data_IF_462440257135
#
_entry.id   IF_462440257135
#
_cell.length_a   1.000
_cell.length_b   1.000
_cell.length_c   1.000
_cell.angle_alpha   90.00
_cell.angle_beta   90.00
_cell.angle_gamma   90.00
#
_symmetry.space_group_name_H-M   'P 1'
#
loop_
_entity.id
_entity.type
_entity.pdbx_description
1 polymer ?
#
# COMPACT_ATOMS: atom_id res chain seq x y z
N UNK A 1 -27.61 14.01 -29.01
CA UNK A 1 -26.12 13.64 -28.93
C UNK A 1 -25.23 14.69 -27.64
N UNK A 2 -25.95 15.15 -26.84
CA UNK A 2 -25.82 16.14 -25.96
C UNK A 2 -25.78 15.02 -24.18
N UNK A 3 -26.84 13.84 -24.29
CA UNK A 3 -27.01 13.07 -23.39
C UNK A 3 -26.07 12.28 -23.24
N UNK A 4 -25.67 11.57 -24.56
CA UNK A 4 -24.93 10.91 -24.57
C UNK A 4 -23.24 10.56 -24.71
N UNK A 5 -23.03 12.33 -24.56
CA UNK A 5 -21.55 12.81 -24.22
C UNK A 5 -21.55 12.44 -22.30
N UNK A 6 -22.80 13.27 -22.13
CA UNK A 6 -22.91 13.29 -20.53
C UNK A 6 -22.63 12.01 -19.78
N UNK A 7 -23.27 10.91 -20.17
CA UNK A 7 -22.86 9.66 -19.61
C UNK A 7 -22.01 9.42 -19.57
N UNK A 8 -20.77 9.60 -20.67
CA UNK A 8 -19.73 8.75 -21.09
C UNK A 8 -18.75 10.04 -20.19
N UNK A 9 -19.22 11.07 -19.79
CA UNK A 9 -18.50 11.93 -18.89
C UNK A 9 -18.72 11.57 -17.68
N UNK A 10 -19.38 11.13 -17.34
CA UNK A 10 -19.94 10.91 -15.76
C UNK A 10 -19.17 9.87 -15.25
N UNK A 11 -19.81 8.38 -16.25
CA UNK A 11 -18.84 7.35 -16.58
C UNK A 11 -17.85 7.52 -16.10
N UNK A 12 -17.20 8.07 -16.91
CA UNK A 12 -15.47 7.78 -16.88
C UNK A 12 -14.92 8.47 -15.54
N UNK A 13 -15.62 9.23 -14.62
CA UNK A 13 -15.58 10.35 -13.43
C UNK A 13 -15.22 9.13 -12.37
N UNK A 14 -16.71 8.41 -12.55
CA UNK A 14 -17.16 7.23 -11.80
C UNK A 14 -16.02 6.10 -11.64
N UNK A 15 -15.80 5.77 -12.89
CA UNK A 15 -14.80 4.66 -13.19
C UNK A 15 -13.05 5.13 -12.63
N UNK A 16 -13.15 5.82 -12.53
CA UNK A 16 -12.24 6.66 -12.13
C UNK A 16 -11.55 6.69 -10.69
N UNK A 17 -12.77 7.19 -10.14
CA UNK A 17 -12.69 7.59 -8.81
C UNK A 17 -12.96 6.20 -8.07
N UNK A 18 -13.59 5.18 -8.53
CA UNK A 18 -14.04 3.74 -8.17
C UNK A 18 -12.43 2.88 -8.11
N UNK A 19 -11.81 2.64 -9.09
CA UNK A 19 -10.68 1.81 -9.50
C UNK A 19 -9.67 2.66 -8.63
N UNK A 20 -9.62 3.79 -8.01
CA UNK A 20 -8.79 4.43 -7.21
C UNK A 20 -9.02 3.49 -6.02
N UNK A 21 -10.26 3.60 -5.25
CA UNK A 21 -10.91 3.32 -4.35
C UNK A 21 -10.60 1.63 -4.60
N UNK A 22 -10.85 0.75 -5.00
CA UNK A 22 -10.68 -0.58 -5.34
C UNK A 22 -9.47 -0.94 -5.35
N UNK A 23 -8.17 0.11 -5.88
CA UNK A 23 -6.47 -0.37 -5.84
C UNK A 23 -6.33 -0.30 -4.45
N UNK A 24 -6.63 0.31 -3.92
CA UNK A 24 -6.15 0.92 -2.24
C UNK A 24 -7.44 -0.25 -1.49
N UNK A 25 -8.23 -0.67 -1.63
CA UNK A 25 -8.97 -1.53 -0.91
C UNK A 25 -8.09 -2.94 -1.26
N UNK A 26 -7.45 -3.43 -2.69
CA UNK A 26 -7.22 -4.74 -2.97
C UNK A 26 -5.47 -4.57 -2.23
N UNK A 27 -5.03 -3.83 -1.87
CA UNK A 27 -3.80 -3.70 -0.91
C UNK A 27 -4.08 -4.42 0.72
N UNK A 28 -5.14 -4.59 1.10
CA UNK A 28 -6.06 -5.03 2.62
C UNK A 28 -6.66 -6.30 2.73
N UNK A 29 -7.37 -6.12 1.26
CA UNK A 29 -8.49 -7.08 1.36
C UNK A 29 -8.84 -7.74 -0.01
N UNK A 30 -8.93 -9.34 -0.08
CA UNK A 30 -9.49 -10.03 0.64
C UNK A 30 -7.89 -10.73 1.91
N UNK A 31 -8.16 -10.69 3.58
CA UNK A 31 -7.47 -11.37 4.04
C UNK A 31 -6.62 -12.55 3.46
N UNK A 32 -7.94 -13.50 3.47
CA UNK A 32 -7.14 -15.24 3.17
C UNK A 32 -7.49 -14.97 1.61
N UNK A 33 -7.18 -15.97 0.65
CA UNK A 33 -6.88 -16.02 -0.36
C UNK A 33 -8.52 -16.54 -0.72
N UNK A 34 -9.24 -16.06 -1.86
CA UNK A 34 -10.59 -16.67 -2.44
C UNK A 34 -10.35 -16.22 -3.99
N UNK A 35 -10.48 -17.73 -4.09
CA UNK A 35 -10.66 -17.49 -5.98
C UNK A 35 -9.28 -17.12 -6.08
N UNK A 36 -8.01 -17.42 -5.72
CA UNK A 36 -6.77 -17.26 -5.72
C UNK A 36 -6.22 -15.86 -5.66
N UNK A 37 -7.32 -14.58 -5.15
CA UNK A 37 -7.03 -13.40 -5.18
C UNK A 37 -6.81 -13.43 -3.67
N UNK A 38 -6.07 -12.66 -2.74
CA UNK A 38 -5.24 -12.09 -2.04
C UNK A 38 -5.41 -10.81 -1.76
N UNK A 39 -5.44 -9.96 -0.34
CA UNK A 39 -4.87 -8.34 -0.47
C UNK A 39 -3.29 -8.49 -0.15
N UNK A 40 -2.91 -7.80 -1.15
CA UNK A 40 -1.11 -7.58 -0.85
C UNK A 40 -0.19 -7.90 -0.17
N UNK A 41 -0.64 -6.75 1.02
CA UNK A 41 -0.14 -6.89 2.36
C UNK A 41 -0.34 -8.41 3.39
N UNK A 42 -1.72 -8.91 3.17
CA UNK A 42 -1.38 -9.73 3.90
C UNK A 42 -0.40 -11.04 3.08
N UNK A 43 -0.40 -10.79 1.97
CA UNK A 43 -0.06 -11.78 0.98
C UNK A 43 1.52 -11.53 1.27
N UNK A 44 2.78 -10.75 1.30
CA UNK A 44 3.55 -10.60 1.37
C UNK A 44 4.14 -10.16 3.13
N UNK A 45 3.16 -10.49 4.06
CA UNK A 45 3.48 -10.61 5.60
C UNK A 45 4.77 -11.34 5.46
N UNK A 46 4.77 -12.67 5.52
CA UNK A 46 5.70 -12.75 5.88
C UNK A 46 7.46 -12.95 5.24
N UNK A 47 7.39 -12.71 3.95
CA UNK A 47 8.30 -11.57 3.14
C UNK A 47 8.89 -10.34 3.89
N UNK A 48 7.99 -9.10 4.07
CA UNK A 48 8.03 -8.38 5.32
C UNK A 48 8.79 -8.76 6.45
N UNK A 49 8.86 -9.75 6.66
CA UNK A 49 9.50 -10.35 8.27
C UNK A 49 10.72 -10.58 8.18
N UNK A 50 10.74 -11.53 7.11
CA UNK A 50 12.23 -12.45 6.38
C UNK A 50 13.29 -11.22 6.16
N UNK A 51 12.71 -9.99 5.22
CA UNK A 51 13.61 -8.56 4.59
C UNK A 51 13.96 -8.20 6.15
N UNK A 52 13.26 -7.53 6.72
CA UNK A 52 12.98 -6.66 8.06
C UNK A 52 13.88 -7.25 8.79
N UNK A 53 13.89 -9.23 9.19
CA UNK A 53 14.96 -9.65 10.03
C UNK A 53 16.54 -10.00 9.15
N UNK A 54 16.03 -10.24 8.14
CA UNK A 54 17.71 -10.12 7.20
C UNK A 54 18.32 -8.76 7.07
N UNK A 55 17.50 -7.51 7.17
CA UNK A 55 18.39 -6.34 7.36
C UNK A 55 18.45 -5.93 9.20
N UNK A 56 18.74 -6.76 9.95
CA UNK A 56 18.72 -6.40 11.16
C UNK A 56 19.42 -5.01 11.16
N UNK A 57 20.55 -4.24 10.74
CA UNK A 57 21.23 -3.20 10.66
C UNK A 57 20.37 -1.82 10.59
N UNK A 58 19.11 -1.91 9.88
CA UNK A 58 18.17 -1.02 9.74
C UNK A 58 16.90 -0.45 10.77
N UNK A 59 17.14 -1.23 11.44
CA UNK A 59 15.65 -1.80 12.59
C UNK A 59 16.05 -1.85 13.88
N UNK A 60 17.29 -2.19 14.25
CA UNK A 60 17.95 -1.90 15.29
C UNK A 60 18.42 -0.61 16.25
N UNK A 61 18.54 -0.48 17.42
CA UNK A 61 19.33 0.89 18.24
C UNK A 61 20.69 0.80 17.52
N UNK A 62 21.44 1.89 18.02
CA UNK A 62 22.03 2.26 17.83
C UNK A 62 23.40 1.21 19.07
N UNK A 63 22.39 1.10 19.93
CA UNK A 63 23.27 0.46 21.45
C UNK A 63 23.53 -1.19 20.83
N UNK A 64 22.69 -1.34 20.11
CA UNK A 64 22.66 -3.25 19.72
C UNK A 64 23.44 -2.88 18.35
N UNK A 65 23.44 -2.16 17.57
CA UNK A 65 24.64 -2.23 16.63
C UNK A 65 26.27 -2.48 17.19
N UNK A 66 26.66 -1.80 18.48
CA UNK A 66 27.62 -1.78 19.06
C UNK A 66 28.00 -3.23 19.44
N UNK A 67 26.69 -3.91 19.92
CA UNK A 67 27.01 -5.36 20.41
C UNK A 67 26.59 -6.72 19.07
N UNK A 68 26.85 -5.76 17.88
CA UNK A 68 27.06 -6.74 16.87
C UNK A 68 28.32 -6.42 16.11
N UNK A 69 29.25 -5.71 16.84
CA UNK A 69 30.47 -5.86 16.18
C UNK A 69 31.17 -6.52 17.13
N UNK A 70 31.23 -6.96 18.31
CA UNK A 70 31.83 -8.00 19.34
C UNK A 70 32.08 -9.17 18.59
N UNK A 71 33.32 -9.67 18.20
CA UNK A 71 33.54 -11.05 17.88
C UNK A 71 32.78 -12.34 18.83
N UNK A 72 32.26 -13.10 17.90
CA UNK A 72 31.46 -14.34 18.54
C UNK A 72 30.52 -13.93 18.99
N UNK A 73 29.62 -12.68 19.80
CA UNK A 73 28.56 -12.50 20.35
C UNK A 73 27.53 -11.82 19.26
N UNK A 74 28.34 -11.04 18.09
CA UNK A 74 27.52 -10.49 16.65
C UNK A 74 26.62 -11.05 16.00
N UNK A 75 27.45 -12.14 15.62
CA UNK A 75 27.10 -13.25 14.73
C UNK A 75 25.56 -13.58 15.45
N UNK A 76 25.92 -14.41 16.58
CA UNK A 76 24.91 -15.19 17.23
C UNK A 76 23.73 -14.14 17.63
N UNK A 77 23.56 -12.85 17.66
CA UNK A 77 22.90 -11.39 18.24
C UNK A 77 22.05 -11.16 16.34
N UNK A 78 22.58 -11.34 15.78
CA UNK A 78 22.01 -10.87 14.34
C UNK A 78 21.42 -12.00 14.14
N UNK A 79 21.33 -13.40 13.93
CA UNK A 79 20.49 -14.53 14.12
C UNK A 79 19.52 -14.49 14.85
N UNK A 80 19.74 -14.32 16.20
CA UNK A 80 18.19 -13.92 17.03
C UNK A 80 17.66 -13.24 16.68
N UNK A 81 18.07 -11.62 16.59
CA UNK A 81 17.05 -10.52 16.09
C UNK A 81 16.22 -11.31 15.29
N UNK A 82 16.79 -11.35 13.82
CA UNK A 82 16.19 -11.96 12.63
C UNK A 82 15.07 -12.92 12.92
N UNK A 83 15.45 -14.09 13.46
CA UNK A 83 14.08 -14.84 13.65
C UNK A 83 13.19 -14.41 14.75
N UNK A 84 13.76 -13.49 15.48
CA UNK A 84 12.58 -12.85 16.51
C UNK A 84 11.76 -11.86 15.50
N UNK A 85 12.31 -11.37 14.63
CA UNK A 85 11.37 -9.82 14.27
C UNK A 85 10.63 -10.70 13.04
N UNK A 86 11.15 -11.86 12.42
CA UNK A 86 10.70 -12.02 11.47
C UNK A 86 9.31 -13.17 11.92
N UNK A 87 9.34 -13.81 13.40
CA UNK A 87 8.32 -14.36 13.88
C UNK A 87 7.31 -13.52 14.58
N UNK A 88 7.83 -12.29 14.95
CA UNK A 88 6.52 -11.75 15.27
C UNK A 88 6.00 -11.05 14.67
N UNK A 89 6.43 -10.22 13.09
CA UNK A 89 6.03 -9.96 12.50
C UNK A 89 4.73 -10.96 11.76
N UNK A 90 5.04 -12.24 11.83
CA UNK A 90 4.45 -13.09 11.68
C UNK A 90 3.08 -13.77 12.36
N UNK A 91 3.26 -13.78 13.69
CA UNK A 91 2.42 -13.40 14.73
C UNK A 91 1.06 -12.51 14.37
N UNK A 92 1.57 -11.67 13.94
CA UNK A 92 0.77 -10.21 14.33
C UNK A 92 -0.41 -10.28 13.51
N UNK A 93 -1.38 -10.09 14.22
CA UNK A 93 -2.82 -10.25 13.26
C UNK A 93 -2.94 -9.38 11.91
N UNK A 94 -3.55 -10.08 10.86
CA UNK A 94 -3.87 -8.84 9.62
C UNK A 94 -4.27 -7.72 9.97
N UNK A 95 -4.98 -7.67 11.08
CA UNK A 95 -5.66 -6.30 11.53
C UNK A 95 -4.99 -5.42 12.19
N UNK A 96 -3.34 -5.67 12.83
CA UNK A 96 -2.11 -5.21 13.26
C UNK A 96 -1.29 -4.91 12.48
N UNK A 97 -0.94 -5.65 11.50
CA UNK A 97 -0.26 -5.39 10.22
C UNK A 97 -0.84 -4.31 9.41
N UNK A 98 -2.31 -4.28 8.98
CA UNK A 98 -3.19 -3.32 8.29
C UNK A 98 -2.83 -2.16 8.82
N UNK A 99 -3.13 -2.12 10.12
CA UNK A 99 -3.07 -0.90 11.04
C UNK A 99 -1.59 0.02 10.88
N UNK A 100 -0.78 -0.43 10.90
CA UNK A 100 0.63 -0.08 10.84
C UNK A 100 0.61 0.37 9.58
N UNK A 101 0.82 -0.29 8.11
CA UNK A 101 0.52 -0.11 7.04
C UNK A 101 0.09 1.29 6.76
N UNK A 102 -1.49 0.85 7.06
CA UNK A 102 -2.24 1.82 6.85
C UNK A 102 -2.06 3.31 7.79
N UNK A 103 -1.34 2.72 8.76
CA UNK A 103 -1.23 4.61 9.41
C UNK A 103 -0.08 5.27 8.21
N UNK A 104 0.82 4.53 7.82
CA UNK A 104 2.19 5.03 7.34
C UNK A 104 1.60 5.41 5.57
N UNK A 105 0.41 4.45 4.81
CA UNK A 105 0.32 4.25 3.71
C UNK A 105 -0.78 5.69 3.56
N UNK A 106 -1.51 5.84 4.54
CA UNK A 106 -3.03 6.92 4.20
C UNK A 106 -2.30 8.13 4.05
N UNK A 107 -1.13 8.65 4.25
CA UNK A 107 -0.78 9.62 3.87
C UNK A 107 -0.38 9.58 1.90
N UNK A 108 0.51 8.71 1.58
CA UNK A 108 0.91 8.85 0.02
C UNK A 108 -1.24 7.88 -0.57
N UNK A 109 -1.94 7.29 0.10
CA UNK A 109 -2.91 7.15 -0.39
C UNK A 109 -3.73 7.84 -0.69
N UNK A 110 -3.96 9.13 0.49
CA UNK A 110 -4.54 10.40 0.24
C UNK A 110 -4.09 11.30 -1.02
N UNK A 111 -2.53 11.53 -1.32
CA UNK A 111 -2.24 11.78 -2.10
C UNK A 111 -2.44 11.34 -3.86
N UNK A 112 -3.09 10.01 -3.89
CA UNK A 112 -3.09 9.32 -5.15
C UNK A 112 -4.96 10.00 -4.83
N UNK A 113 -5.55 9.67 -4.60
CA UNK A 113 -6.72 10.30 -4.07
C UNK A 113 -7.23 11.69 -4.89
N UNK A 114 -6.18 12.91 -4.30
CA UNK A 114 -6.45 13.87 -4.71
C UNK A 114 -5.97 14.11 -6.08
N UNK A 115 -5.15 13.65 -6.07
CA UNK A 115 -4.57 13.76 -7.73
C UNK A 115 -5.59 13.31 -8.81
N UNK A 116 -6.01 12.24 -8.38
CA UNK A 116 -7.00 11.34 -9.25
C UNK A 116 -8.07 12.83 -9.33
N UNK A 117 -8.62 13.38 -8.22
CA UNK A 117 -9.91 14.04 -8.11
C UNK A 117 -9.45 15.46 -9.26
N UNK A 118 -7.98 15.56 -8.91
CA UNK A 118 -7.69 16.73 -9.40
C UNK A 118 -7.57 16.77 -11.09
N UNK A 119 -7.08 15.42 -11.13
CA UNK A 119 -6.91 14.85 -12.80
C UNK A 119 -8.24 14.80 -13.05
N UNK A 120 -9.60 14.18 -12.68
CA UNK A 120 -11.04 13.87 -13.29
C UNK A 120 -11.27 15.34 -13.28
N UNK A 121 -10.99 16.59 -12.64
CA UNK A 121 -11.50 18.03 -13.07
C UNK A 121 -11.22 18.36 -14.65
N UNK A 122 -9.91 18.12 -14.38
CA UNK A 122 -9.24 18.70 -15.69
C UNK A 122 -9.83 18.06 -17.15
N UNK A 123 -9.96 16.56 -16.79
CA UNK A 123 -10.54 15.37 -17.94
C UNK A 123 -11.65 15.97 -18.13
N UNK A 124 -12.61 16.13 -17.09
CA UNK A 124 -14.19 17.15 -17.12
C UNK A 124 -13.75 18.10 -17.64
N UNK A 125 -13.39 19.45 -17.62
CA UNK A 125 -13.87 20.97 -17.82
C UNK A 125 -12.78 20.73 -19.65
N UNK A 126 -11.74 19.94 -19.94
CA UNK A 126 -11.60 19.69 -21.04
C UNK A 126 -12.53 18.98 -22.05
N UNK A 127 -13.13 18.19 -21.43
CA UNK A 127 -14.85 17.04 -22.25
C UNK A 127 -15.76 18.62 -22.43
N UNK A 128 -15.80 18.86 -21.34
CA UNK A 128 -16.86 20.02 -21.50
C UNK A 128 -16.93 21.11 -22.52
N UNK A 129 -15.38 21.30 -22.93
CA UNK A 129 -15.07 22.54 -23.99
C UNK A 129 -15.19 22.15 -24.93
N UNK A 130 -14.89 20.73 -25.19
CA UNK A 130 -14.93 20.20 -26.66
C UNK A 130 -16.56 20.06 -27.60
N UNK A 131 -17.42 19.87 -25.99
CA UNK A 131 -18.74 19.84 -26.13
C UNK A 131 -19.41 20.99 -26.92
N UNK A 132 -18.98 22.27 -26.07
CA UNK A 132 -19.07 23.43 -26.69
C UNK A 132 -18.92 23.61 -28.17
N UNK A 133 -18.05 23.35 -28.46
CA UNK A 133 -17.19 23.54 -29.91
C UNK A 133 -18.01 22.68 -30.86
N UNK A 134 -18.49 21.49 -30.36
CA UNK A 134 -19.24 20.34 -31.53
C UNK A 134 -20.71 20.77 -31.46
N UNK A 135 -21.19 21.35 -30.43
CA UNK A 135 -22.71 21.63 -30.91
C UNK A 135 -22.51 23.11 -31.46
#
# INVERSE_FOLDING_TARGET
MINIFLINMTAGFIIGFLTNWLAILSLFRPRKKILGFQGLIPKYKEDIGENIGGNVHLVMPESFKKMLKIPFVGKKMQLIFKKSVAKEIAKMSDTELEKIVRKVARRELRFIEILGGIIGIFIGLFQATLILFLI
#
